data_IF_784905332253
#
_entry.id   IF_784905332253
#
_cell.length_a   1.000
_cell.length_b   1.000
_cell.length_c   1.000
_cell.angle_alpha   90.00
_cell.angle_beta   90.00
_cell.angle_gamma   90.00
#
_symmetry.space_group_name_H-M   'P 1'
#
loop_
_entity.id
_entity.type
_entity.pdbx_description
1 polymer ?
#
# COMPACT_ATOMS: atom_id res chain seq x y z
N UNK A 1 11.92 10.00 3.65
CA UNK A 1 11.68 8.62 4.78
C UNK A 1 10.34 8.23 4.68
N UNK A 2 9.54 8.50 5.72
CA UNK A 2 8.00 8.30 5.74
C UNK A 2 7.27 8.02 4.06
N UNK A 3 7.57 8.62 3.44
CA UNK A 3 6.80 8.82 2.10
C UNK A 3 7.15 7.36 1.24
N UNK A 4 8.38 7.25 1.55
CA UNK A 4 9.39 6.34 0.28
C UNK A 4 9.11 4.61 1.38
N UNK A 5 9.17 4.26 2.40
CA UNK A 5 8.62 3.40 2.96
C UNK A 5 7.24 3.60 4.09
N UNK A 6 6.47 3.10 3.60
CA UNK A 6 5.11 2.79 4.26
C UNK A 6 5.19 2.04 5.22
N UNK A 7 6.04 1.04 6.01
CA UNK A 7 6.32 0.41 6.72
C UNK A 7 6.87 1.09 7.36
N UNK A 8 8.22 1.37 7.78
CA UNK A 8 8.30 2.31 8.90
C UNK A 8 7.55 2.49 9.85
N UNK A 9 7.94 2.35 11.18
CA UNK A 9 7.50 2.85 12.44
C UNK A 9 7.18 4.26 12.99
N UNK A 10 6.79 4.61 13.79
CA UNK A 10 6.88 5.66 14.43
C UNK A 10 8.24 6.24 15.28
N UNK A 11 8.53 4.59 16.27
CA UNK A 11 9.89 4.51 17.03
C UNK A 11 11.03 5.00 16.19
N UNK A 12 11.12 4.09 15.26
CA UNK A 12 12.29 4.21 14.23
C UNK A 12 12.40 5.98 13.86
N UNK A 13 11.37 6.37 13.14
CA UNK A 13 10.96 7.96 12.79
C UNK A 13 11.69 8.79 14.39
N UNK A 14 10.85 8.75 15.19
CA UNK A 14 11.32 9.29 16.35
C UNK A 14 12.95 8.83 16.86
N UNK A 15 13.88 7.78 16.52
CA UNK A 15 14.88 7.26 16.98
C UNK A 15 15.56 8.27 16.08
N UNK A 16 15.45 8.79 14.68
CA UNK A 16 15.78 9.29 13.24
C UNK A 16 16.16 10.53 13.71
N UNK A 17 14.90 11.40 13.77
CA UNK A 17 14.82 12.59 13.94
C UNK A 17 14.99 13.11 15.36
N UNK A 18 15.60 12.05 16.33
CA UNK A 18 15.95 12.65 17.88
C UNK A 18 14.75 13.32 19.00
N UNK A 19 13.24 12.78 18.70
CA UNK A 19 12.15 13.52 19.04
C UNK A 19 11.52 12.12 19.92
N UNK A 20 10.93 12.53 20.78
CA UNK A 20 10.04 11.58 21.95
C UNK A 20 8.82 10.51 21.00
N UNK A 21 8.59 9.66 21.08
CA UNK A 21 7.70 8.87 20.74
C UNK A 21 6.35 9.58 20.41
N UNK A 22 5.80 10.04 21.47
CA UNK A 22 4.58 10.79 21.48
C UNK A 22 4.87 12.16 21.04
N UNK A 23 5.49 12.72 20.67
CA UNK A 23 5.76 13.83 20.03
C UNK A 23 5.67 13.75 18.38
N UNK A 24 6.61 12.78 18.20
CA UNK A 24 6.49 11.74 16.52
C UNK A 24 5.12 11.62 16.38
N UNK A 25 4.01 10.85 17.30
CA UNK A 25 2.66 10.78 16.98
C UNK A 25 1.84 11.57 16.77
N UNK A 26 2.20 12.76 17.75
CA UNK A 26 0.74 13.91 17.46
C UNK A 26 1.23 14.82 16.17
N UNK A 27 2.42 14.87 15.80
CA UNK A 27 2.95 15.15 14.13
C UNK A 27 2.45 14.90 13.36
N UNK A 28 2.12 12.54 13.35
CA UNK A 28 1.82 12.08 12.43
C UNK A 28 0.41 12.15 12.45
N UNK A 29 -0.31 12.11 13.53
CA UNK A 29 -2.02 12.21 13.63
C UNK A 29 -2.36 13.87 13.44
N UNK A 30 -1.82 14.67 14.02
CA UNK A 30 -2.71 15.81 14.55
C UNK A 30 -2.38 16.93 13.54
N UNK A 31 -1.09 17.43 12.88
CA UNK A 31 -0.37 17.95 12.32
C UNK A 31 -0.51 17.68 11.29
N UNK A 32 0.03 16.43 10.64
CA UNK A 32 0.32 16.01 9.13
C UNK A 32 -1.58 15.16 8.71
N UNK A 33 -2.25 14.84 10.02
CA UNK A 33 -3.51 14.50 9.41
C UNK A 33 -2.97 12.75 8.89
N UNK A 34 -2.20 12.14 9.40
CA UNK A 34 -1.29 10.44 8.73
C UNK A 34 -2.39 9.68 9.61
N UNK A 35 -3.09 8.79 8.80
CA UNK A 35 -3.25 7.58 9.92
C UNK A 35 -2.50 6.88 9.46
N UNK A 36 -2.59 5.55 10.80
CA UNK A 36 -2.05 4.00 10.77
C UNK A 36 -2.66 3.30 9.61
N UNK A 37 -2.19 2.90 9.16
CA UNK A 37 -2.60 1.42 7.85
C UNK A 37 -2.04 0.19 8.43
N UNK A 38 -2.71 -0.93 8.29
CA UNK A 38 -2.35 -2.22 8.68
C UNK A 38 -2.02 -2.89 7.62
N UNK A 39 -0.97 -3.28 7.19
CA UNK A 39 -0.32 -4.42 6.60
C UNK A 39 -1.61 -5.47 5.94
N UNK A 40 -1.75 -5.32 4.77
CA UNK A 40 -2.92 -6.30 4.04
C UNK A 40 -2.12 -7.38 4.10
N UNK A 41 -2.97 -8.73 4.31
CA UNK A 41 -2.36 -9.87 3.96
C UNK A 41 -2.68 -10.46 2.67
N UNK A 42 -1.43 -11.26 2.46
CA UNK A 42 -1.80 -11.49 0.58
C UNK A 42 -1.28 -12.91 0.49
N UNK A 43 -2.40 -13.53 -0.41
CA UNK A 43 -2.49 -15.40 0.02
C UNK A 43 -0.78 -15.63 -0.47
N UNK A 44 -0.22 -14.98 -1.51
CA UNK A 44 1.10 -15.47 -2.40
C UNK A 44 1.61 -14.83 -2.89
N UNK A 45 2.78 -14.83 -2.89
CA UNK A 45 4.00 -13.64 -3.73
C UNK A 45 3.80 -14.15 -5.33
N UNK A 46 2.99 -13.56 -5.69
CA UNK A 46 3.89 -14.24 -7.29
C UNK A 46 4.71 -13.63 -7.98
N UNK A 47 5.34 -14.80 -8.56
CA UNK A 47 6.64 -14.86 -9.73
C UNK A 47 6.61 -13.97 -10.70
N UNK A 48 7.06 -13.04 -11.82
CA UNK A 48 6.53 -12.24 -12.79
C UNK A 48 5.99 -13.24 -14.18
N UNK A 49 5.75 -14.78 -14.43
CA UNK A 49 4.99 -14.32 -15.45
C UNK A 49 3.91 -14.65 -14.85
N UNK A 50 3.69 -15.10 -13.25
CA UNK A 50 2.21 -15.50 -12.41
C UNK A 50 1.53 -14.00 -12.54
N UNK A 51 2.37 -12.39 -12.33
CA UNK A 51 1.70 -11.72 -12.72
C UNK A 51 0.84 -11.47 -13.92
N UNK A 52 1.92 -11.65 -14.67
CA UNK A 52 2.12 -11.21 -16.05
C UNK A 52 0.68 -12.02 -16.98
N UNK A 53 0.45 -13.75 -16.47
CA UNK A 53 -0.63 -13.86 -16.51
C UNK A 53 -1.78 -13.95 -15.99
N UNK A 54 -1.59 -13.17 -14.55
CA UNK A 54 -3.02 -12.92 -13.93
C UNK A 54 -3.58 -11.35 -14.33
N UNK A 55 -2.73 -10.75 -15.44
CA UNK A 55 -3.06 -9.56 -16.20
C UNK A 55 -3.74 -9.25 -17.42
N UNK A 56 -3.27 -10.61 -18.18
CA UNK A 56 -3.70 -10.98 -19.41
C UNK A 56 -5.18 -11.31 -18.95
N UNK A 57 -5.52 -12.79 -17.98
CA UNK A 57 -7.12 -13.00 -17.88
C UNK A 57 -7.56 -11.99 -17.36
N UNK A 58 -7.42 -11.24 -16.88
CA UNK A 58 -8.15 -9.93 -16.56
C UNK A 58 -8.72 -8.82 -17.38
N UNK A 59 -8.06 -9.00 -18.21
CA UNK A 59 -8.04 -7.86 -19.41
C UNK A 59 -8.72 -8.68 -20.69
N UNK A 60 -8.95 -10.14 -20.59
CA UNK A 60 -9.93 -10.99 -21.69
C UNK A 60 -11.30 -10.94 -20.94
N UNK A 61 -11.06 -11.00 -19.75
CA UNK A 61 -12.53 -11.05 -18.73
C UNK A 61 -13.27 -9.53 -18.49
N UNK A 62 -12.23 -8.63 -18.69
CA UNK A 62 -12.97 -7.42 -19.03
C UNK A 62 -13.36 -7.10 -19.85
N UNK A 63 -12.85 -7.50 -20.95
CA UNK A 63 -13.03 -6.87 -22.68
C UNK A 63 -14.23 -7.75 -23.12
N UNK A 64 -14.49 -9.43 -22.69
CA UNK A 64 -15.67 -9.98 -22.86
C UNK A 64 -16.99 -9.50 -22.27
N UNK A 65 -17.00 -8.78 -21.08
CA UNK A 65 -17.97 -7.90 -20.60
C UNK A 65 -18.40 -6.92 -21.02
N UNK A 66 -17.17 -6.03 -22.09
CA UNK A 66 -17.86 -4.74 -22.66
C UNK A 66 -17.99 -5.39 -24.09
N UNK A 67 -17.86 -6.33 -24.37
CA UNK A 67 -17.93 -6.54 -25.68
C UNK A 67 -19.53 -7.32 -25.38
N UNK A 68 -20.08 -7.76 -24.12
CA UNK A 68 -21.66 -8.25 -24.37
C UNK A 68 -22.40 -6.89 -23.93
N UNK A 69 -21.74 -5.80 -24.02
CA UNK A 69 -22.57 -4.38 -23.65
C UNK A 69 -22.68 -3.91 -24.32
N UNK A 70 -22.14 -4.20 -25.62
CA UNK A 70 -22.46 -3.55 -26.72
C UNK A 70 -22.99 -3.78 -28.04
N UNK A 71 -23.63 -5.13 -27.18
CA UNK A 71 -24.61 -6.17 -27.93
C UNK A 71 -25.99 -6.20 -27.23
#
# INVERSE_FOLDING_TARGET
MVMNDRRITIREVADDVAISIGSCHEIFSDVLGMKRVAAKFVPKLLNFEQKQRRMEVAQESLNEVDTMRIY
#
